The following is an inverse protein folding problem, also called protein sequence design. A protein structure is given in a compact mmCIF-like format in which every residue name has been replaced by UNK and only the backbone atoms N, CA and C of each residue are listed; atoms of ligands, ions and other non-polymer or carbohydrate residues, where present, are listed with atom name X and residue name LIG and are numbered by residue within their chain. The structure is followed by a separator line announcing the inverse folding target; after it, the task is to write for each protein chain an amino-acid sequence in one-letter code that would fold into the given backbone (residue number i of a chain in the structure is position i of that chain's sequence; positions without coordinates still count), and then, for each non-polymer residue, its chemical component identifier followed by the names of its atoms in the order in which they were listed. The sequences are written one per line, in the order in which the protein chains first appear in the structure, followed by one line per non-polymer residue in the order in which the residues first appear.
data_IF_306874570151
#
_entry.id   IF_306874570151
#
_cell.length_a   1.000
_cell.length_b   1.000
_cell.length_c   1.000
_cell.angle_alpha   90.00
_cell.angle_beta   90.00
_cell.angle_gamma   90.00
#
_symmetry.space_group_name_H-M   'P 1'
#
loop_
_entity.id
_entity.type
_entity.pdbx_description
1 polymer ?
#
# COMPACT_ATOMS: atom_id res chain seq x y z
N UNK A 1 12.23 -7.05 28.32
CA UNK A 1 10.58 -6.88 29.25
C UNK A 1 9.73 -6.15 29.33
N UNK A 2 8.58 -6.86 29.02
CA UNK A 2 7.34 -6.11 28.16
C UNK A 2 6.52 -5.36 29.76
N UNK A 3 5.82 -4.10 29.37
CA UNK A 3 5.02 -3.81 30.42
C UNK A 3 3.99 -3.85 30.89
N UNK A 4 3.84 -3.54 32.11
CA UNK A 4 2.65 -4.17 32.60
C UNK A 4 1.28 -4.13 32.13
N UNK A 5 1.25 -3.17 30.87
CA UNK A 5 0.07 -2.97 30.09
C UNK A 5 -0.16 -4.37 29.55
N UNK A 6 0.92 -4.70 28.60
CA UNK A 6 1.14 -5.59 28.02
C UNK A 6 1.12 -7.23 28.47
N UNK A 7 1.72 -7.34 30.01
CA UNK A 7 1.59 -8.30 30.78
C UNK A 7 -0.13 -8.62 31.07
N UNK A 8 -1.10 -7.30 30.73
CA UNK A 8 -2.53 -7.53 31.39
C UNK A 8 -2.94 -8.06 30.08
N UNK A 9 -2.29 -7.40 28.83
CA UNK A 9 -2.73 -7.85 27.64
C UNK A 9 -2.52 -9.81 27.27
N UNK A 10 -1.65 -9.93 27.70
CA UNK A 10 -1.17 -11.69 27.74
C UNK A 10 -2.00 -12.23 28.42
N UNK A 11 -2.72 -11.76 29.63
CA UNK A 11 -3.26 -12.72 30.89
C UNK A 11 -4.96 -12.68 29.89
N UNK A 12 -5.07 -11.15 29.25
CA UNK A 12 -6.61 -11.51 28.83
C UNK A 12 -6.80 -11.95 27.67
N UNK A 13 -5.84 -12.35 26.92
CA UNK A 13 -5.92 -13.33 25.46
C UNK A 13 -5.48 -14.81 26.24
N UNK A 14 -4.79 -15.12 27.38
CA UNK A 14 -4.75 -16.73 27.77
C UNK A 14 -5.80 -17.39 28.55
N UNK A 15 -6.63 -16.31 29.40
CA UNK A 15 -8.08 -16.53 29.96
C UNK A 15 -9.11 -16.61 28.90
N UNK A 16 -8.84 -16.01 27.41
CA UNK A 16 -9.99 -16.10 26.56
C UNK A 16 -9.59 -17.45 25.49
N UNK A 17 -7.94 -17.87 25.67
CA UNK A 17 -7.90 -19.35 24.97
C UNK A 17 -8.18 -20.30 25.89
N UNK A 18 -8.13 -20.72 27.31
CA UNK A 18 -8.39 -21.32 28.25
C UNK A 18 -9.78 -21.98 28.06
N UNK A 19 -10.82 -20.79 27.81
CA UNK A 19 -11.87 -21.30 27.55
C UNK A 19 -12.16 -22.21 26.20
N UNK A 20 -11.39 -22.47 25.40
CA UNK A 20 -11.73 -23.14 23.90
C UNK A 20 -10.55 -24.31 23.96
N UNK A 21 -9.71 -24.11 24.78
CA UNK A 21 -8.80 -25.30 25.03
C UNK A 21 -9.00 -26.59 24.13
N UNK A 22 -9.90 -27.31 24.39
CA UNK A 22 -10.70 -28.31 23.70
C UNK A 22 -11.23 -28.27 22.34
N UNK A 23 -11.01 -27.32 21.92
CA UNK A 23 -11.76 -27.16 20.56
C UNK A 23 -10.66 -27.01 19.37
N UNK A 24 -11.21 -27.58 18.59
CA UNK A 24 -10.13 -28.26 17.49
C UNK A 24 -10.34 -26.61 16.08
N UNK A 25 -11.31 -26.03 16.46
CA UNK A 25 -11.71 -25.27 15.32
C UNK A 25 -11.36 -24.09 15.59
N UNK A 26 -10.98 -23.48 17.13
CA UNK A 26 -10.72 -22.20 17.78
C UNK A 26 -9.86 -22.29 18.38
N UNK A 27 -8.65 -22.94 18.16
CA UNK A 27 -7.36 -22.95 18.76
C UNK A 27 -6.55 -21.75 18.92
N UNK A 28 -6.82 -20.60 18.51
CA UNK A 28 -5.81 -19.23 18.82
C UNK A 28 -7.02 -18.40 19.40
N UNK A 29 -6.59 -18.10 20.40
CA UNK A 29 -7.07 -16.50 20.68
C UNK A 29 -6.19 -15.08 20.57
N UNK A 30 -6.65 -14.15 20.39
CA UNK A 30 -6.10 -13.05 20.58
C UNK A 30 -6.51 -11.81 21.17
N UNK A 31 -5.92 -10.75 21.47
CA UNK A 31 -6.03 -9.75 21.91
C UNK A 31 -5.54 -8.20 21.77
N UNK A 32 -6.75 -7.62 21.20
CA UNK A 32 -5.83 -5.91 20.71
C UNK A 32 -5.91 -5.24 22.17
N UNK A 33 -4.97 -4.52 22.55
CA UNK A 33 -5.07 -3.05 23.17
C UNK A 33 -5.37 -1.87 22.32
N UNK A 34 -6.00 -0.97 23.27
CA UNK A 34 -6.16 -0.11 22.23
C UNK A 34 -5.46 1.26 23.11
N UNK A 35 -5.60 2.26 22.33
CA UNK A 35 -4.66 3.86 23.13
C UNK A 35 -5.22 4.09 24.01
N UNK A 36 -6.61 3.91 24.69
CA UNK A 36 -7.16 3.94 25.88
C UNK A 36 -7.34 3.25 26.93
N UNK A 37 -6.10 2.14 26.82
CA UNK A 37 -6.34 0.54 27.44
C UNK A 37 -7.34 -0.29 27.60
N UNK A 38 -8.26 -0.15 26.55
CA UNK A 38 -9.30 -1.32 26.37
C UNK A 38 -8.69 -2.72 25.64
N UNK A 39 -9.05 -3.60 25.71
CA UNK A 39 -9.06 -5.24 25.57
C UNK A 39 -9.93 -5.59 24.68
N UNK A 40 -9.72 -5.62 23.43
CA UNK A 40 -10.58 -6.69 22.34
C UNK A 40 -9.93 -8.02 21.97
N UNK A 41 -11.03 -9.05 22.38
CA UNK A 41 -10.94 -10.27 21.82
C UNK A 41 -11.01 -10.67 20.68
N UNK A 42 -10.52 -11.73 19.67
CA UNK A 42 -11.18 -12.75 19.32
C UNK A 42 -10.59 -13.67 18.95
N UNK A 43 -11.07 -14.76 18.63
CA UNK A 43 -11.11 -15.90 18.47
C UNK A 43 -10.91 -16.21 17.03
N UNK A 44 -9.30 -17.68 16.18
CA UNK A 44 -9.67 -17.96 15.40
C UNK A 44 -10.97 -18.75 14.78
N UNK A 45 -11.41 -18.97 13.46
CA UNK A 45 -12.17 -19.74 12.85
C UNK A 45 -12.07 -20.80 11.87
N UNK A 46 -11.38 -22.13 12.47
CA UNK A 46 -10.86 -22.75 11.48
C UNK A 46 -11.93 -23.13 10.04
N UNK A 47 -11.48 -23.69 8.90
CA UNK A 47 -12.14 -24.03 7.89
C UNK A 47 -11.31 -24.03 6.90
N UNK A 48 -11.84 -25.54 5.86
CA UNK A 48 -10.79 -25.53 4.82
C UNK A 48 -11.15 -25.23 3.44
N UNK A 49 -11.78 -23.65 3.81
CA UNK A 49 -11.43 -23.03 2.94
C UNK A 49 -11.11 -21.60 3.08
N UNK A 50 -10.32 -21.75 3.92
CA UNK A 50 -9.72 -20.69 5.31
C UNK A 50 -10.93 -20.09 6.06
N UNK A 51 -10.09 -19.37 7.05
CA UNK A 51 -10.96 -18.81 8.13
C UNK A 51 -10.36 -17.71 9.15
N UNK A 52 -10.64 -16.87 9.85
CA UNK A 52 -10.38 -15.64 10.23
C UNK A 52 -8.98 -16.06 10.99
N UNK A 53 -7.92 -15.84 11.58
CA UNK A 53 -6.95 -15.81 12.11
C UNK A 53 -7.62 -14.96 13.52
N UNK A 54 -6.83 -15.12 14.97
CA UNK A 54 -7.29 -14.72 16.21
C UNK A 54 -7.59 -13.56 16.26
N UNK A 55 -6.79 -12.94 15.46
CA UNK A 55 -6.31 -11.45 15.22
C UNK A 55 -6.74 -10.61 14.50
N UNK A 56 -7.30 -11.16 13.37
CA UNK A 56 -8.20 -10.74 12.31
C UNK A 56 -9.75 -10.54 12.76
N UNK A 57 -10.42 -11.58 13.48
CA UNK A 57 -11.52 -11.39 14.27
C UNK A 57 -11.49 -10.13 15.37
N UNK A 58 -10.42 -10.71 16.30
CA UNK A 58 -9.83 -9.34 17.32
C UNK A 58 -10.40 -7.93 16.55
N UNK A 59 -9.87 -7.40 15.19
CA UNK A 59 -9.55 -6.48 14.50
C UNK A 59 -11.04 -5.68 14.12
N UNK A 60 -11.75 -6.91 13.40
CA UNK A 60 -13.53 -7.11 13.02
C UNK A 60 -14.18 -6.52 14.28
N UNK A 61 -13.76 -6.97 15.57
CA UNK A 61 -14.55 -6.74 16.61
C UNK A 61 -14.23 -5.31 17.14
N UNK A 62 -13.12 -5.09 17.40
CA UNK A 62 -12.85 -3.60 17.32
C UNK A 62 -13.25 -2.35 16.35
N UNK A 63 -13.13 -2.72 15.17
CA UNK A 63 -13.87 -1.92 14.14
C UNK A 63 -15.55 -1.80 14.62
N UNK A 64 -16.20 -2.72 15.10
CA UNK A 64 -17.35 -2.69 15.38
C UNK A 64 -17.75 -2.20 16.80
N UNK A 65 -16.81 -1.95 17.86
CA UNK A 65 -17.01 -1.93 19.15
C UNK A 65 -16.10 -0.37 19.42
N UNK A 66 -14.97 -0.38 19.04
CA UNK A 66 -13.98 1.15 19.58
C UNK A 66 -13.51 1.76 17.76
N UNK A 67 -13.90 1.84 16.91
CA UNK A 67 -13.51 2.33 15.42
C UNK A 67 -12.41 3.54 15.87
N UNK A 68 -13.19 4.59 16.72
CA UNK A 68 -11.80 5.61 16.94
C UNK A 68 -11.11 5.10 17.70
N UNK A 69 -10.64 4.41 18.58
CA UNK A 69 -9.49 4.11 19.55
C UNK A 69 -8.43 3.52 18.95
N UNK A 70 -7.61 3.92 18.64
CA UNK A 70 -6.22 3.41 17.91
C UNK A 70 -5.61 2.10 18.70
N UNK A 71 -5.93 1.02 17.69
CA UNK A 71 -4.66 -0.31 17.71
C UNK A 71 -3.31 0.02 18.53
N UNK A 72 -2.55 -0.20 19.60
CA UNK A 72 -1.47 -0.01 19.86
C UNK A 72 -0.72 -1.16 20.21
N UNK A 73 -1.36 -2.41 20.13
CA UNK A 73 -0.76 -4.03 21.06
C UNK A 73 -1.05 -4.77 20.37
N UNK A 74 -0.89 -6.10 20.11
CA UNK A 74 -1.79 -7.36 20.10
C UNK A 74 -1.16 -8.49 20.41
N UNK A 75 -1.25 -9.74 20.75
CA UNK A 75 -1.03 -10.34 21.49
C UNK A 75 -2.16 -12.16 21.49
N UNK A 76 -0.93 -12.98 20.39
CA UNK A 76 -1.92 -14.09 20.12
C UNK A 76 -1.19 -15.37 21.19
N UNK A 77 -2.08 -16.21 21.53
CA UNK A 77 -1.98 -17.19 22.53
C UNK A 77 -2.56 -18.97 21.69
N UNK A 78 -1.57 -19.86 21.76
CA UNK A 78 -1.99 -21.04 21.47
C UNK A 78 -2.76 -21.68 22.63
N UNK A 79 -4.20 -21.99 22.10
CA UNK A 79 -5.23 -22.56 23.69
C UNK A 79 -4.80 -24.06 23.98
N UNK A 80 -4.27 -25.05 23.18
CA UNK A 80 -3.57 -26.11 23.86
C UNK A 80 -2.75 -26.14 24.72
N UNK A 81 -2.12 -25.49 24.52
CA UNK A 81 -0.20 -25.47 25.14
C UNK A 81 -0.61 -23.80 26.06
N UNK A 82 -1.08 -22.86 25.74
CA UNK A 82 -1.56 -21.29 26.69
C UNK A 82 -0.51 -21.02 26.11
N UNK A 83 0.83 -21.23 25.13
CA UNK A 83 2.06 -20.19 24.20
C UNK A 83 1.64 -19.12 23.36
N UNK A 84 2.23 -17.72 23.84
CA UNK A 84 2.35 -16.76 23.43
C UNK A 84 3.02 -17.31 21.60
N UNK A 85 1.94 -17.28 21.27
CA UNK A 85 2.75 -17.18 19.36
C UNK A 85 3.34 -15.99 18.46
N UNK A 86 3.76 -15.90 17.65
CA UNK A 86 3.78 -14.93 16.76
C UNK A 86 2.95 -15.00 15.69
N UNK A 87 2.17 -13.45 15.53
CA UNK A 87 1.25 -13.48 14.06
C UNK A 87 1.55 -14.54 13.12
N UNK A 88 1.10 -14.84 11.99
CA UNK A 88 1.13 -15.02 10.86
C UNK A 88 1.27 -14.19 9.81
N UNK A 89 2.49 -14.60 8.78
CA UNK A 89 2.63 -13.74 7.45
C UNK A 89 1.44 -12.42 6.97
N UNK A 90 0.37 -13.60 7.16
CA UNK A 90 -1.68 -12.65 6.91
C UNK A 90 -1.47 -11.57 7.71
N UNK A 91 -1.09 -12.25 8.95
CA UNK A 91 -1.31 -11.13 9.93
C UNK A 91 -0.64 -9.88 10.63
N UNK A 92 0.60 -10.45 9.85
CA UNK A 92 1.79 -9.30 9.76
C UNK A 92 1.51 -8.09 8.96
N UNK A 93 1.07 -9.03 7.59
CA UNK A 93 0.49 -7.89 6.58
C UNK A 93 -0.40 -6.74 7.03
N UNK A 94 -1.72 -7.59 7.24
CA UNK A 94 -2.48 -6.81 8.29
C UNK A 94 -2.55 -5.42 8.63
N UNK A 95 -2.14 -6.08 9.90
CA UNK A 95 -1.11 -5.17 11.09
C UNK A 95 -0.90 -4.18 10.32
N UNK A 96 0.49 -4.23 9.27
CA UNK A 96 1.24 -3.38 9.53
C UNK A 96 0.50 -2.34 8.17
N UNK A 97 -0.59 -2.63 7.22
CA UNK A 97 -1.68 -1.70 6.83
C UNK A 97 -2.74 -1.00 7.32
N UNK A 98 -2.26 -1.59 8.89
CA UNK A 98 -3.61 -0.60 9.65
C UNK A 98 -2.28 0.54 10.24
N UNK A 99 -1.46 0.18 11.07
CA UNK A 99 -0.38 0.86 11.72
C UNK A 99 1.01 0.06 11.93
N UNK A 100 1.86 0.32 11.04
CA UNK A 100 3.08 -0.44 11.28
C UNK A 100 4.20 0.11 12.69
N UNK A 101 3.54 1.26 13.42
CA UNK A 101 3.99 1.19 14.91
C UNK A 101 3.36 0.12 15.43
N UNK A 102 2.47 -0.96 15.38
CA UNK A 102 1.69 -1.89 16.71
C UNK A 102 2.65 -2.48 17.22
N UNK A 103 2.33 -2.99 18.12
CA UNK A 103 3.61 -3.55 19.45
C UNK A 103 2.77 -5.33 18.83
N UNK A 104 3.43 -6.01 18.66
CA UNK A 104 3.60 -7.35 19.00
C UNK A 104 4.06 -8.48 19.88
N UNK A 105 3.53 -8.49 21.15
CA UNK A 105 3.96 -9.24 21.79
C UNK A 105 4.21 -10.66 21.64
N UNK A 106 5.69 -11.28 21.08
CA UNK A 106 6.14 -12.66 20.91
C UNK A 106 7.00 -13.21 21.97
N UNK A 107 7.41 -14.41 21.92
CA UNK A 107 8.12 -15.35 22.38
C UNK A 107 9.65 -15.01 21.61
N UNK A 108 10.51 -14.58 22.98
CA UNK A 108 11.92 -14.38 22.12
C UNK A 108 12.80 -15.37 22.99
N UNK A 109 13.86 -15.10 22.69
CA UNK A 109 14.93 -16.03 23.33
C UNK A 109 14.56 -16.21 25.14
N UNK A 110 14.52 -14.78 25.12
CA UNK A 110 14.87 -14.78 27.05
C UNK A 110 13.51 -14.14 27.29
N UNK A 111 12.48 -14.83 26.62
CA UNK A 111 10.60 -14.50 27.62
C UNK A 111 10.09 -13.66 26.64
N UNK A 112 8.95 -12.99 26.48
CA UNK A 112 8.26 -12.16 26.46
C UNK A 112 8.67 -10.96 25.79
N UNK A 113 8.95 -10.46 24.87
CA UNK A 113 9.02 -8.98 24.15
C UNK A 113 8.05 -8.64 23.61
N UNK A 114 8.07 -7.33 23.38
CA UNK A 114 6.90 -6.55 22.22
C UNK A 114 8.03 -5.75 21.33
N UNK A 115 7.89 -6.20 19.97
CA UNK A 115 8.61 -5.82 18.47
C UNK A 115 7.47 -5.58 17.82
N UNK A 116 7.99 -4.08 16.89
CA UNK A 116 6.99 -3.05 15.70
C UNK A 116 6.42 -4.40 14.92
N UNK A 117 5.74 -4.09 14.12
CA UNK A 117 5.36 -4.89 13.14
C UNK A 117 6.15 -4.89 11.86
N UNK A 118 7.20 -3.52 11.80
CA UNK A 118 8.15 -3.16 10.82
C UNK A 118 9.42 -4.33 11.32
N UNK A 119 9.59 -4.54 12.31
CA UNK A 119 10.78 -5.53 13.02
C UNK A 119 10.29 -6.98 12.41
N UNK A 120 9.19 -6.98 12.59
CA UNK A 120 8.00 -8.32 12.34
C UNK A 120 8.06 -8.80 10.71
N UNK A 121 8.09 -7.42 9.88
CA UNK A 121 7.76 -7.84 8.78
C UNK A 121 8.64 -6.91 8.09
N UNK A 122 10.11 -7.33 7.90
CA UNK A 122 11.05 -6.33 6.94
C UNK A 122 11.04 -6.41 5.63
N UNK A 123 11.00 -5.48 5.09
CA UNK A 123 10.22 -5.14 3.23
C UNK A 123 9.04 -5.72 3.13
N UNK A 124 7.97 -5.22 4.26
CA UNK A 124 6.20 -5.30 4.10
C UNK A 124 6.25 -4.92 2.56
N UNK A 125 5.11 -5.60 1.61
CA UNK A 125 4.04 -4.97 0.64
C UNK A 125 3.32 -3.58 1.28
N UNK A 126 3.70 -2.75 0.75
CA UNK A 126 3.39 -1.47 1.23
C UNK A 126 2.53 -0.80 -0.39
N UNK A 127 1.48 -1.01 -0.60
CA UNK A 127 0.68 -0.41 -0.88
C UNK A 127 0.39 1.02 -1.25
N UNK A 128 0.04 1.76 -0.54
CA UNK A 128 0.89 3.13 -0.33
C UNK A 128 1.74 3.60 -1.11
N UNK A 129 2.78 2.83 -0.36
CA UNK A 129 4.15 3.48 -1.41
C UNK A 129 4.05 3.46 -2.99
N UNK A 130 3.24 2.31 -2.79
CA UNK A 130 3.06 2.32 -4.77
C UNK A 130 2.16 3.07 -5.27
N UNK A 131 1.24 3.50 -4.54
CA UNK A 131 0.57 4.58 -5.28
C UNK A 131 0.85 5.97 -5.31
N UNK A 132 1.88 6.19 -4.40
CA UNK A 132 2.42 7.46 -3.73
C UNK A 132 3.74 7.45 -4.64
N UNK A 133 4.03 6.52 -5.25
CA UNK A 133 5.36 6.76 -6.98
C UNK A 133 4.72 6.46 -7.85
N UNK A 134 4.36 7.81 -8.33
CA UNK A 134 3.57 7.56 -9.60
C UNK A 134 4.69 6.99 -10.86
N UNK A 135 4.56 6.26 -11.90
CA UNK A 135 5.30 6.43 -12.81
C UNK A 135 5.11 6.51 -14.29
N UNK A 136 5.32 7.14 -14.89
CA UNK A 136 5.27 7.75 -16.22
C UNK A 136 6.13 6.97 -17.00
N UNK A 137 5.38 5.80 -17.67
CA UNK A 137 6.29 5.08 -18.90
C UNK A 137 6.05 6.01 -19.85
N UNK A 138 7.69 6.30 -20.96
CA UNK A 138 7.45 7.13 -21.88
C UNK A 138 8.17 6.01 -22.33
N UNK A 139 8.10 6.20 -24.08
CA UNK A 139 8.94 5.71 -24.96
C UNK A 139 10.42 5.75 -25.30
N UNK A 140 11.50 5.52 -25.44
CA UNK A 140 12.94 5.45 -25.30
C UNK A 140 13.00 6.78 -25.98
N UNK A 141 13.02 6.76 -27.13
CA UNK A 141 12.66 8.27 -28.30
C UNK A 141 12.38 9.18 -27.24
N UNK A 142 11.96 9.31 -26.42
CA UNK A 142 11.63 10.69 -25.36
C UNK A 142 12.79 11.50 -24.51
N UNK A 143 13.80 10.63 -24.02
CA UNK A 143 14.73 10.19 -22.83
C UNK A 143 15.54 11.94 -23.53
N UNK A 144 15.90 12.00 -24.34
CA UNK A 144 16.89 13.03 -24.62
C UNK A 144 16.11 14.46 -24.80
N UNK A 145 14.91 14.79 -24.74
CA UNK A 145 13.98 15.56 -25.18
C UNK A 145 13.58 15.60 -23.83
N UNK A 146 13.06 15.10 -22.97
CA UNK A 146 12.84 15.38 -21.34
C UNK A 146 14.28 16.11 -20.89
N UNK A 147 15.75 15.23 -21.05
CA UNK A 147 16.82 15.33 -20.26
C UNK A 147 17.12 16.69 -21.05
N UNK A 148 17.15 17.50 -21.85
CA UNK A 148 17.46 19.13 -22.86
C UNK A 148 16.01 19.79 -22.47
N UNK A 149 14.87 19.47 -21.82
CA UNK A 149 13.86 20.75 -21.30
C UNK A 149 12.89 20.79 -23.04
N UNK A 150 13.26 20.05 -23.88
CA UNK A 150 12.48 20.27 -24.89
C UNK A 150 10.95 19.90 -24.55
N UNK A 151 10.43 18.57 -23.82
CA UNK A 151 9.46 17.84 -23.37
C UNK A 151 9.11 18.21 -21.67
N UNK A 152 8.29 18.71 -21.47
CA UNK A 152 8.15 19.24 -20.18
C UNK A 152 6.33 18.48 -20.07
N UNK A 153 5.83 17.79 -20.85
CA UNK A 153 4.66 17.29 -20.55
C UNK A 153 4.29 16.28 -21.54
N UNK A 154 2.94 15.19 -21.31
CA UNK A 154 2.95 13.88 -21.86
C UNK A 154 1.27 14.15 -21.79
N UNK A 155 0.54 13.80 -23.11
CA UNK A 155 -0.46 13.02 -22.94
C UNK A 155 -1.02 12.26 -22.69
N UNK A 156 -1.75 11.52 -21.82
CA UNK A 156 -2.25 10.42 -21.67
C UNK A 156 -3.88 9.76 -21.39
N UNK A 157 -4.36 9.13 -21.59
CA UNK A 157 -5.68 8.50 -21.91
C UNK A 157 -5.82 7.19 -21.13
N UNK A 158 -7.14 7.59 -20.32
CA UNK A 158 -7.29 6.78 -18.56
C UNK A 158 -6.33 6.00 -18.25
N UNK A 159 -5.42 7.06 -17.49
CA UNK A 159 -3.98 7.19 -16.93
C UNK A 159 -4.49 7.88 -15.42
N UNK A 160 -4.65 7.22 -14.72
CA UNK A 160 -5.17 7.92 -13.08
C UNK A 160 -3.76 8.77 -12.52
N UNK A 161 -3.29 10.01 -13.20
CA UNK A 161 -1.78 10.40 -12.65
C UNK A 161 -2.49 11.17 -11.60
N UNK A 162 -1.81 12.24 -10.75
CA UNK A 162 -2.15 13.14 -10.22
C UNK A 162 -1.14 13.85 -9.76
N UNK A 163 -1.41 15.27 -9.08
CA UNK A 163 0.41 16.88 -8.69
C UNK A 163 0.74 15.68 -7.87
N UNK A 164 1.69 16.08 -7.99
CA UNK A 164 3.11 15.43 -6.71
C UNK A 164 4.06 14.65 -7.40
N UNK A 165 5.10 13.98 -6.46
CA UNK A 165 5.97 13.33 -6.98
C UNK A 165 5.81 12.17 -8.45
N UNK A 166 7.05 12.07 -8.95
CA UNK A 166 6.67 11.10 -10.12
C UNK A 166 7.90 10.48 -10.53
N UNK A 167 8.29 9.41 -11.13
CA UNK A 167 9.45 9.03 -11.81
C UNK A 167 9.13 8.67 -13.50
N UNK A 168 9.71 8.80 -14.37
CA UNK A 168 9.64 9.29 -15.67
C UNK A 168 10.66 7.66 -16.12
N UNK A 169 9.92 6.63 -16.84
CA UNK A 169 10.70 5.22 -16.73
C UNK A 169 10.56 5.66 -18.29
N UNK A 170 11.96 4.77 -18.89
CA UNK A 170 12.30 4.45 -20.19
C UNK A 170 12.32 3.60 -19.91
N UNK A 171 11.99 2.16 -20.97
CA UNK A 171 12.26 0.82 -21.11
C UNK A 171 12.83 0.57 -22.58
N UNK A 172 13.89 0.29 -22.62
CA UNK A 172 14.85 0.06 -24.11
C UNK A 172 14.82 -0.77 -24.48
N UNK A 173 14.86 -0.82 -25.40
CA UNK A 173 15.10 -2.08 -26.65
C UNK A 173 15.37 -3.66 -26.17
N UNK A 174 16.91 -2.82 -25.66
CA UNK A 174 17.80 -3.75 -24.70
C UNK A 174 17.70 -4.42 -23.44
N UNK A 175 16.51 -4.00 -23.36
CA UNK A 175 15.64 -4.28 -21.77
C UNK A 175 16.38 -3.74 -20.67
N UNK A 176 17.44 -2.26 -20.65
CA UNK A 176 17.91 -1.68 -19.88
C UNK A 176 16.55 -0.66 -19.27
N UNK A 177 16.36 -0.57 -18.37
CA UNK A 177 15.55 0.41 -17.51
C UNK A 177 16.00 1.76 -17.02
N UNK A 178 16.04 2.95 -17.80
CA UNK A 178 16.29 4.52 -17.37
C UNK A 178 14.95 5.17 -16.61
N UNK A 179 15.38 5.56 -15.36
CA UNK A 179 14.47 6.27 -14.59
C UNK A 179 14.84 7.91 -14.12
N UNK A 180 14.01 8.75 -14.40
CA UNK A 180 14.40 10.25 -14.04
C UNK A 180 13.34 10.69 -12.67
N UNK A 181 14.01 11.21 -11.91
CA UNK A 181 12.94 11.56 -11.11
C UNK A 181 12.12 13.27 -11.44
N UNK A 182 10.91 12.99 -11.05
CA UNK A 182 10.19 14.27 -11.18
C UNK A 182 8.95 14.62 -10.42
N UNK A 183 8.14 15.52 -11.26
CA UNK A 183 6.94 15.99 -10.16
C UNK A 183 6.04 16.83 -10.92
N UNK A 184 4.89 16.08 -10.85
CA UNK A 184 3.76 16.16 -11.55
C UNK A 184 3.32 17.54 -11.25
N UNK A 185 3.21 18.95 -12.29
CA UNK A 185 3.07 19.98 -11.98
C UNK A 185 1.48 20.32 -12.23
N UNK A 186 0.88 20.23 -12.75
CA UNK A 186 -0.37 19.99 -13.28
C UNK A 186 -1.13 19.23 -14.19
N UNK A 187 -2.22 18.78 -14.69
CA UNK A 187 -3.20 17.40 -15.06
C UNK A 187 -4.51 18.61 -15.65
N UNK A 188 -4.52 18.26 -16.62
CA UNK A 188 -5.43 19.00 -17.36
C UNK A 188 -6.46 18.53 -18.56
N UNK A 189 -7.77 17.92 -17.93
CA UNK A 189 -7.88 17.16 -19.09
C UNK A 189 -9.05 18.14 -20.13
N UNK A 190 -8.73 17.69 -21.43
CA UNK A 190 -9.38 18.24 -22.86
C UNK A 190 -9.85 17.00 -24.01
N UNK A 191 -10.56 17.49 -24.47
CA UNK A 191 -10.82 16.49 -25.68
C UNK A 191 -9.73 16.83 -26.86
N UNK A 192 -9.61 15.56 -27.59
CA UNK A 192 -8.24 15.85 -28.46
C UNK A 192 -8.00 16.54 -29.41
N UNK A 193 -9.53 16.73 -29.86
CA UNK A 193 -9.99 18.04 -30.79
C UNK A 193 -9.25 19.44 -30.46
N UNK A 194 -9.07 19.84 -29.08
CA UNK A 194 -9.18 21.08 -28.60
C UNK A 194 -7.24 20.96 -27.82
N UNK A 195 -6.71 19.95 -28.36
CA UNK A 195 -5.16 20.11 -28.17
C UNK A 195 -4.64 21.17 -28.83
N UNK A 196 -3.71 22.25 -28.16
CA UNK A 196 -2.99 23.18 -29.31
C UNK A 196 -1.82 23.17 -29.71
N UNK A 197 -1.31 24.06 -30.64
CA UNK A 197 0.37 23.84 -31.09
C UNK A 197 1.06 24.17 -29.96
N UNK A 198 0.90 24.80 -28.61
CA UNK A 198 1.66 25.14 -27.39
C UNK A 198 1.53 23.82 -26.67
N UNK A 199 0.88 23.26 -26.39
CA UNK A 199 0.44 21.65 -25.68
C UNK A 199 1.37 20.61 -27.04
N UNK A 200 1.38 20.58 -27.88
CA UNK A 200 2.26 19.78 -28.68
C UNK A 200 3.75 20.41 -28.38
N UNK A 201 4.21 21.79 -28.48
CA UNK A 201 5.71 21.95 -28.58
C UNK A 201 6.38 21.65 -27.15
N UNK A 202 5.38 22.03 -25.91
CA UNK A 202 5.51 21.51 -24.54
C UNK A 202 5.71 20.09 -24.40
N UNK A 203 4.87 19.06 -25.46
CA UNK A 203 4.80 17.66 -25.36
C UNK A 203 6.67 17.08 -25.86
N UNK A 204 6.88 18.28 -26.77
CA UNK A 204 8.41 17.52 -27.76
C UNK A 204 8.08 17.56 -29.43
N UNK A 205 6.91 17.93 -29.65
CA UNK A 205 6.48 17.68 -31.28
C UNK A 205 6.61 19.49 -31.62
N UNK A 206 7.03 19.18 -33.07
CA UNK A 206 7.13 20.88 -33.90
C UNK A 206 5.52 21.15 -34.42
N UNK A 207 4.73 20.57 -34.08
CA UNK A 207 3.43 21.06 -34.56
C UNK A 207 2.17 20.27 -33.84
N UNK A 208 1.34 20.66 -33.57
CA UNK A 208 -0.31 19.73 -33.14
C UNK A 208 -0.21 18.65 -34.46
N UNK A 209 -0.41 18.88 -35.69
CA UNK A 209 -0.24 17.15 -36.43
C UNK A 209 0.82 16.52 -36.45
N UNK A 210 1.62 16.75 -35.68
CA UNK A 210 3.07 15.07 -35.62
C UNK A 210 2.45 15.26 -34.04
N UNK A 211 2.11 15.67 -33.42
CA UNK A 211 1.63 15.34 -31.91
C UNK A 211 0.29 14.25 -32.49
N UNK A 212 -0.69 14.60 -33.28
CA UNK A 212 -2.15 13.98 -33.42
C UNK A 212 -1.53 12.50 -33.84
N UNK A 213 -0.34 12.56 -34.98
CA UNK A 213 0.14 11.48 -35.30
C UNK A 213 0.52 10.58 -34.67
N UNK A 214 0.89 10.84 -33.74
CA UNK A 214 2.07 10.23 -32.69
C UNK A 214 0.52 9.99 -31.54
N UNK A 215 -0.21 10.11 -30.99
CA UNK A 215 -1.59 10.00 -30.49
C UNK A 215 -2.01 8.43 -31.58
N UNK A 216 -2.24 8.92 -32.51
CA UNK A 216 -2.88 7.38 -33.06
C UNK A 216 -1.92 6.77 -33.37
N UNK A 217 -0.80 6.64 -33.32
CA UNK A 217 0.17 5.59 -32.99
C UNK A 217 0.42 4.82 -31.88
N UNK A 218 0.01 6.01 -31.16
CA UNK A 218 0.05 4.83 -29.78
C UNK A 218 -1.05 4.85 -28.81
N UNK A 219 -2.46 5.30 -28.81
CA UNK A 219 -3.65 5.44 -28.97
C UNK A 219 -4.44 4.66 -30.12
N UNK A 220 -4.41 3.47 -30.85
CA UNK A 220 -4.89 3.74 -32.12
C UNK A 220 -6.17 3.09 -32.00
N UNK A 221 -7.21 4.19 -32.37
CA UNK A 221 -8.70 3.89 -32.42
C UNK A 221 -9.55 4.89 -31.46
N UNK A 222 -8.01 6.31 -31.10
CA UNK A 222 -8.46 7.27 -30.13
C UNK A 222 -9.62 8.36 -31.09
N UNK A 223 -10.77 8.71 -31.22
CA UNK A 223 -11.64 9.78 -31.76
C UNK A 223 -11.22 11.18 -31.20
N UNK A 224 -11.53 12.05 -32.19
CA UNK A 224 -11.29 13.74 -31.60
C UNK A 224 -12.01 13.67 -30.69
N UNK A 225 -12.77 13.82 -29.98
CA UNK A 225 -13.82 13.83 -29.07
C UNK A 225 -13.50 13.16 -27.66
N UNK A 226 -12.35 12.27 -27.70
CA UNK A 226 -11.61 11.48 -26.69
C UNK A 226 -11.35 12.38 -25.77
N UNK A 227 -11.71 12.37 -24.68
CA UNK A 227 -10.87 13.12 -23.72
C UNK A 227 -9.42 12.63 -23.60
N UNK A 228 -8.57 13.46 -23.34
CA UNK A 228 -6.83 13.53 -23.17
C UNK A 228 -6.92 14.11 -21.24
N UNK A 229 -5.59 13.14 -20.70
CA UNK A 229 -5.16 14.33 -19.94
C UNK A 229 -3.55 14.97 -20.27
N UNK A 230 -3.72 16.30 -20.24
CA UNK A 230 -2.16 16.75 -20.66
C UNK A 230 -1.97 16.96 -19.42
N UNK A 231 -0.32 16.07 -19.19
CA UNK A 231 0.13 16.04 -17.83
C UNK A 231 1.93 16.79 -17.70
N UNK A 232 1.47 18.07 -17.04
CA UNK A 232 2.58 18.49 -17.07
C UNK A 232 3.61 17.97 -15.84
N UNK A 233 4.85 18.16 -16.02
CA UNK A 233 6.33 18.07 -15.13
C UNK A 233 7.13 18.90 -15.25
N UNK A 234 7.92 18.41 -13.79
CA UNK A 234 9.19 19.17 -13.76
C UNK A 234 10.20 18.09 -13.73
N UNK A 235 11.63 18.00 -13.49
CA UNK A 235 12.89 17.06 -13.28
C UNK A 235 12.97 17.59 -11.85
N UNK A 236 13.31 16.61 -10.96
CA UNK A 236 13.76 17.06 -10.17
C UNK A 236 15.29 16.85 -9.84
#
# INVERSE_FOLDING_TARGET
MITQSLRTLVSSATTHAERFNNDEDHTVAAALLTRSGKHVLGLNAYHFLGGPCGEITALANHAATHPSDPVVAVVAVYGPTGQVIAPCGKCRQVLYDLDPTIQCVVRGSNGLEALSITDLLPHAFDVQAIEQEQRIYMWEGYERAVRNGTKRQTIRIDDPFHEGPATLVFEKENGDVVTIPARVTSIITVRRCDLSDEQARNDGFESLVELQAALDMHYPGLESEDMTDVVNFELQ
#
